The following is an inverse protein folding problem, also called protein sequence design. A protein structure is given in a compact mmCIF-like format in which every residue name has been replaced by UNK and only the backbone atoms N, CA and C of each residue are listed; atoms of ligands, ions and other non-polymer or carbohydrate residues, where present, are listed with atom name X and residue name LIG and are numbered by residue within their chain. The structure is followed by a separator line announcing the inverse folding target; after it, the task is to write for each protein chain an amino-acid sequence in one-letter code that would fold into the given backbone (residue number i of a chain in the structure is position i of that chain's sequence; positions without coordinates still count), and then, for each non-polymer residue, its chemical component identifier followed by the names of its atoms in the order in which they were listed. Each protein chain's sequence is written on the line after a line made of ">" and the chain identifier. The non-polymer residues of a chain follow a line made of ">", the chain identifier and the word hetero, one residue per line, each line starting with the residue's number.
data_IF_369229410632
#
_entry.id   IF_369229410632
#
_cell.length_a   1.000
_cell.length_b   1.000
_cell.length_c   1.000
_cell.angle_alpha   90.00
_cell.angle_beta   90.00
_cell.angle_gamma   90.00
#
_symmetry.space_group_name_H-M   'P 1'
#
loop_
_entity.id
_entity.type
_entity.pdbx_description
1 polymer ?
#
# COMPACT_ATOMS: atom_id res chain seq x y z
N UNK A 1 -21.39 -3.28 -17.41
CA UNK A 1 -21.88 -5.30 -16.75
C UNK A 1 -20.75 -5.42 -15.98
N UNK A 2 -21.32 -5.92 -14.96
CA UNK A 2 -20.06 -7.30 -14.21
C UNK A 2 -19.53 -8.30 -15.17
N UNK A 3 -18.09 -8.41 -15.29
CA UNK A 3 -17.57 -9.13 -16.02
C UNK A 3 -18.31 -10.70 -15.78
N UNK A 4 -18.37 -11.59 -16.59
CA UNK A 4 -18.68 -13.10 -16.56
C UNK A 4 -17.19 -13.42 -15.86
N UNK A 5 -17.05 -14.35 -15.34
CA UNK A 5 -15.83 -15.35 -14.40
C UNK A 5 -14.81 -15.65 -15.83
N UNK A 6 -15.63 -16.22 -17.01
CA UNK A 6 -14.78 -16.24 -18.50
C UNK A 6 -13.70 -14.98 -18.91
N UNK A 7 -14.70 -14.07 -18.93
CA UNK A 7 -14.56 -12.87 -19.03
C UNK A 7 -13.28 -11.64 -18.32
N UNK A 8 -13.63 -12.29 -16.66
CA UNK A 8 -12.30 -11.66 -16.34
C UNK A 8 -11.20 -12.70 -16.21
N UNK A 9 -11.26 -13.93 -16.43
CA UNK A 9 -10.26 -14.85 -16.85
C UNK A 9 -9.36 -14.72 -17.83
N UNK A 10 -10.09 -14.24 -19.45
CA UNK A 10 -9.60 -13.60 -20.22
C UNK A 10 -9.13 -12.38 -19.90
N UNK A 11 -9.60 -11.32 -19.40
CA UNK A 11 -8.81 -10.16 -19.19
C UNK A 11 -7.55 -10.21 -18.16
N UNK A 12 -7.42 -11.37 -16.88
CA UNK A 12 -6.23 -11.25 -16.42
C UNK A 12 -5.47 -11.66 -17.74
N UNK A 13 -5.51 -12.81 -18.75
CA UNK A 13 -4.50 -13.73 -18.97
C UNK A 13 -4.15 -12.52 -20.61
N UNK A 14 -4.96 -11.69 -21.03
CA UNK A 14 -4.49 -11.07 -21.58
C UNK A 14 -3.36 -10.03 -21.18
N UNK A 15 -3.62 -9.57 -20.00
CA UNK A 15 -2.73 -8.90 -19.20
C UNK A 15 -1.88 -9.44 -18.64
N UNK A 16 -1.50 -10.63 -18.17
CA UNK A 16 -0.17 -11.33 -17.96
C UNK A 16 0.37 -11.74 -18.91
N UNK A 17 0.05 -11.81 -21.02
CA UNK A 17 0.77 -12.05 -21.91
C UNK A 17 1.55 -10.63 -21.85
N UNK A 18 0.79 -9.73 -21.62
CA UNK A 18 1.02 -8.11 -22.14
C UNK A 18 2.50 -8.01 -21.26
N UNK A 19 2.07 -8.33 -19.84
CA UNK A 19 3.44 -8.20 -18.43
C UNK A 19 4.83 -9.11 -19.38
N UNK A 20 4.26 -10.30 -19.69
CA UNK A 20 5.25 -11.02 -20.62
C UNK A 20 6.04 -10.62 -20.99
N UNK A 21 5.35 -9.95 -22.75
CA UNK A 21 5.92 -9.60 -23.81
C UNK A 21 7.00 -7.77 -23.64
N UNK A 22 6.02 -7.36 -22.23
CA UNK A 22 7.01 -5.97 -21.61
C UNK A 22 7.93 -6.44 -20.50
N UNK A 23 8.90 -7.23 -20.12
CA UNK A 23 9.40 -8.11 -19.78
C UNK A 23 10.56 -8.43 -20.39
N UNK A 24 10.49 -8.66 -21.65
CA UNK A 24 11.40 -8.96 -22.61
C UNK A 24 11.75 -7.34 -23.21
N UNK A 25 10.70 -6.73 -23.92
CA UNK A 25 11.02 -4.72 -24.30
C UNK A 25 11.81 -4.29 -23.19
N UNK A 26 11.69 -4.50 -21.70
CA UNK A 26 12.40 -4.15 -20.66
C UNK A 26 14.20 -4.60 -20.94
N UNK A 27 13.81 -6.20 -21.03
CA UNK A 27 15.41 -6.61 -21.05
C UNK A 27 16.51 -5.91 -22.26
N UNK A 28 15.40 -5.79 -23.28
CA UNK A 28 16.22 -5.04 -24.49
C UNK A 28 16.89 -3.17 -24.64
N UNK A 29 15.57 -2.64 -23.53
CA UNK A 29 15.96 -1.43 -23.25
C UNK A 29 17.05 -1.78 -22.25
N UNK A 30 17.29 -2.33 -21.14
CA UNK A 30 18.30 -2.30 -20.00
C UNK A 30 19.62 -3.12 -20.70
N UNK A 31 19.65 -3.89 -21.85
CA UNK A 31 21.12 -3.92 -22.58
C UNK A 31 21.27 -2.59 -23.21
N UNK A 32 20.39 -2.02 -23.73
CA UNK A 32 21.06 -0.05 -24.48
C UNK A 32 21.54 0.58 -23.59
N UNK A 33 20.66 0.75 -22.36
CA UNK A 33 21.06 1.59 -21.35
C UNK A 33 22.43 1.54 -20.99
N UNK A 34 22.96 -0.32 -20.39
CA UNK A 34 24.56 -0.57 -20.17
C UNK A 34 25.08 -0.52 -21.22
N UNK A 35 25.07 -0.68 -22.59
CA UNK A 35 26.08 -0.05 -24.00
C UNK A 35 26.19 1.79 -23.55
N UNK A 36 25.33 1.75 -23.43
CA UNK A 36 25.19 3.70 -23.31
C UNK A 36 26.24 3.91 -22.41
N UNK A 37 25.94 3.44 -20.92
CA UNK A 37 27.03 3.86 -19.54
C UNK A 37 28.29 3.14 -19.97
N UNK A 38 28.26 2.12 -20.68
CA UNK A 38 29.51 1.78 -21.21
C UNK A 38 30.46 2.88 -22.08
N UNK A 39 29.51 3.01 -23.28
CA UNK A 39 30.13 4.07 -23.94
C UNK A 39 30.49 5.61 -23.10
N UNK A 40 29.58 6.02 -22.31
CA UNK A 40 29.69 7.43 -21.68
C UNK A 40 31.36 7.00 -20.63
N UNK A 41 31.55 6.00 -19.96
CA UNK A 41 32.87 5.94 -19.42
C UNK A 41 33.88 5.50 -20.59
N UNK A 42 33.98 4.90 -21.46
CA UNK A 42 34.85 4.90 -22.50
C UNK A 42 35.43 6.30 -22.99
N UNK A 43 34.10 7.21 -23.17
CA UNK A 43 34.62 8.57 -23.77
C UNK A 43 35.39 9.09 -22.46
N UNK A 44 35.11 9.13 -20.81
CA UNK A 44 35.83 9.57 -19.77
C UNK A 44 37.36 9.06 -19.92
N UNK A 45 37.23 7.73 -20.03
CA UNK A 45 38.64 7.24 -20.24
C UNK A 45 39.40 8.13 -20.90
N UNK A 46 39.32 8.41 -22.44
CA UNK A 46 39.73 8.68 -23.33
C UNK A 46 40.04 10.20 -22.88
N UNK A 47 38.96 11.12 -22.33
CA UNK A 47 39.16 12.54 -21.93
C UNK A 47 40.38 12.63 -21.09
N UNK A 48 40.40 11.66 -19.68
CA UNK A 48 41.21 11.61 -19.01
C UNK A 48 42.65 11.42 -18.95
N UNK A 49 42.92 10.18 -20.10
CA UNK A 49 44.01 9.65 -20.51
C UNK A 49 44.72 11.37 -21.67
N UNK A 50 44.17 12.28 -22.44
CA UNK A 50 44.71 13.38 -23.39
C UNK A 50 44.70 14.39 -22.25
N UNK A 51 44.10 14.74 -20.69
CA UNK A 51 44.68 15.19 -19.87
C UNK A 51 44.17 16.62 -20.26
N UNK A 52 43.19 16.83 -20.94
CA UNK A 52 42.61 18.29 -21.01
C UNK A 52 41.09 17.71 -21.17
N UNK A 53 40.13 18.78 -21.37
CA UNK A 53 39.07 19.22 -21.46
C UNK A 53 38.88 20.07 -22.32
N UNK A 54 38.43 19.50 -23.72
CA UNK A 54 38.17 20.60 -25.28
C UNK A 54 36.57 20.63 -25.62
N UNK A 55 36.26 21.77 -25.82
CA UNK A 55 35.23 22.30 -26.47
C UNK A 55 34.62 21.04 -26.83
N UNK A 56 35.12 20.11 -28.07
CA UNK A 56 34.27 19.17 -28.48
C UNK A 56 34.39 18.17 -28.01
N UNK A 57 35.19 17.77 -26.57
CA UNK A 57 34.63 16.58 -26.25
C UNK A 57 33.89 17.00 -24.73
N UNK A 58 33.47 17.97 -24.50
CA UNK A 58 32.45 18.52 -23.43
C UNK A 58 30.82 18.02 -24.36
N UNK A 59 31.25 18.96 -25.97
CA UNK A 59 29.57 18.93 -26.56
C UNK A 59 29.02 17.19 -26.54
N UNK A 60 30.37 16.63 -26.87
CA UNK A 60 30.57 14.96 -27.27
C UNK A 60 29.80 14.27 -25.53
N UNK A 61 30.51 14.65 -24.36
CA UNK A 61 29.56 14.07 -23.10
C UNK A 61 28.50 14.58 -23.07
N UNK A 62 28.17 15.73 -23.24
CA UNK A 62 26.80 16.22 -22.99
C UNK A 62 25.43 15.42 -23.90
N UNK A 63 26.29 15.42 -24.72
CA UNK A 63 25.16 14.19 -25.93
C UNK A 63 24.70 12.76 -25.54
N UNK A 64 26.15 12.23 -24.74
CA UNK A 64 26.14 11.11 -24.24
C UNK A 64 25.09 11.14 -22.92
N UNK A 65 25.22 12.50 -22.24
CA UNK A 65 24.50 11.90 -21.13
C UNK A 65 23.17 12.38 -21.23
N UNK A 66 22.73 13.51 -22.15
CA UNK A 66 20.86 12.89 -22.75
C UNK A 66 20.71 12.10 -23.41
N UNK A 67 21.76 11.45 -23.80
CA UNK A 67 21.12 10.21 -24.40
C UNK A 67 20.60 9.10 -23.49
N UNK A 68 21.97 8.83 -22.30
CA UNK A 68 21.58 7.66 -21.38
C UNK A 68 20.45 8.40 -20.28
N UNK A 69 20.42 9.41 -20.19
CA UNK A 69 19.17 10.34 -19.61
C UNK A 69 17.76 9.52 -19.96
N UNK A 70 17.59 9.78 -21.29
CA UNK A 70 16.18 9.20 -22.36
C UNK A 70 16.26 8.14 -21.81
N UNK A 71 17.29 7.17 -22.47
CA UNK A 71 17.29 5.67 -22.23
C UNK A 71 16.66 5.00 -20.88
N UNK A 72 17.65 5.33 -19.93
CA UNK A 72 16.61 4.98 -18.54
C UNK A 72 15.66 6.02 -18.14
N UNK A 73 15.23 6.84 -18.79
CA UNK A 73 13.65 7.33 -18.81
C UNK A 73 12.97 6.04 -19.41
N UNK A 74 13.48 5.75 -20.85
CA UNK A 74 12.30 4.48 -21.66
C UNK A 74 12.28 3.15 -20.34
N UNK A 75 13.30 3.05 -20.09
CA UNK A 75 13.76 2.04 -19.21
C UNK A 75 12.33 1.99 -18.10
N UNK A 76 12.84 2.98 -17.61
CA UNK A 76 11.75 3.41 -15.86
C UNK A 76 9.91 3.06 -16.64
N UNK A 77 9.80 3.75 -17.99
CA UNK A 77 8.44 3.90 -18.25
C UNK A 77 7.80 2.39 -18.32
N UNK A 78 9.21 1.62 -18.84
CA UNK A 78 8.55 0.21 -19.53
C UNK A 78 8.40 -0.16 -18.34
N UNK A 79 8.89 -0.49 -16.73
CA UNK A 79 8.67 -0.70 -15.70
C UNK A 79 7.45 -0.48 -15.14
N UNK A 80 7.07 1.24 -15.55
CA UNK A 80 5.61 1.22 -14.91
C UNK A 80 4.37 0.66 -15.50
N UNK A 81 4.90 0.72 -16.65
CA UNK A 81 3.56 0.18 -17.11
C UNK A 81 3.46 -1.43 -17.30
N UNK A 82 4.89 -2.01 -16.62
CA UNK A 82 4.64 -3.32 -15.95
C UNK A 82 3.58 -3.49 -14.75
N UNK A 83 4.27 -2.55 -13.65
CA UNK A 83 3.43 -2.72 -12.40
C UNK A 83 1.97 -1.85 -12.73
N UNK A 84 1.28 -1.29 -13.55
CA UNK A 84 0.44 -0.59 -13.79
C UNK A 84 -0.91 -1.82 -14.39
N UNK A 85 -0.18 -3.07 -15.33
CA UNK A 85 -0.49 -4.15 -15.59
C UNK A 85 -1.10 -5.10 -14.34
N UNK A 86 -0.11 -5.05 -13.40
CA UNK A 86 -0.46 -6.13 -11.97
C UNK A 86 -1.12 -5.33 -11.23
N UNK A 87 -1.55 -3.71 -11.23
CA UNK A 87 -2.57 -3.05 -10.74
C UNK A 87 -3.79 -3.57 -10.94
N UNK A 88 -3.74 -3.37 -12.40
CA UNK A 88 -5.05 -3.81 -13.18
C UNK A 88 -5.53 -5.29 -12.73
N UNK A 89 -4.32 -6.03 -12.71
CA UNK A 89 -5.10 -7.67 -12.99
C UNK A 89 -5.69 -7.86 -11.31
N UNK A 90 -5.47 -7.21 -10.50
CA UNK A 90 -5.57 -6.97 -8.73
C UNK A 90 -6.86 -6.76 -8.31
N UNK A 91 -7.15 -5.44 -9.36
CA UNK A 91 -8.58 -4.52 -9.77
C UNK A 91 -9.48 -5.59 -9.62
N UNK A 92 -8.67 -6.34 -11.32
CA UNK A 92 -10.09 -7.28 -11.63
C UNK A 92 -10.56 -9.12 -10.95
N UNK A 93 -9.37 -9.12 -10.28
CA UNK A 93 -9.46 -10.10 -9.12
C UNK A 93 -10.32 -9.52 -8.08
N UNK A 94 -10.25 -8.46 -7.03
CA UNK A 94 -11.00 -7.72 -5.98
C UNK A 94 -12.12 -7.40 -6.70
N UNK A 95 -12.37 -7.05 -7.68
CA UNK A 95 -13.96 -6.44 -8.21
C UNK A 95 -14.56 -7.82 -8.40
N UNK A 96 -14.22 -9.53 -9.24
CA UNK A 96 -14.34 -10.49 -9.21
C UNK A 96 -15.15 -10.76 -7.31
N UNK A 97 -14.13 -11.10 -6.41
CA UNK A 97 -14.63 -11.25 -5.57
C UNK A 97 -15.53 -10.68 -4.38
N UNK A 98 -15.72 -9.26 -4.79
CA UNK A 98 -16.71 -8.37 -4.07
C UNK A 98 -18.20 -8.91 -4.85
N UNK A 99 -18.34 -8.93 -6.22
CA UNK A 99 -19.58 -9.65 -7.22
C UNK A 99 -19.71 -11.10 -6.22
N UNK A 100 -19.22 -11.68 -6.09
CA UNK A 100 -18.82 -13.39 -5.72
C UNK A 100 -20.15 -13.19 -4.10
N UNK A 101 -19.35 -12.43 -3.44
CA UNK A 101 -19.86 -11.61 -2.01
C UNK A 101 -21.19 -11.12 -2.20
N UNK A 102 -21.18 -10.50 -3.06
CA UNK A 102 -22.44 -9.52 -3.31
C UNK A 102 -23.70 -10.34 -3.35
N UNK A 103 -23.42 -11.30 -3.90
CA UNK A 103 -24.56 -12.79 -4.37
C UNK A 103 -24.90 -13.31 -3.36
N UNK A 104 -24.26 -13.15 -1.96
CA UNK A 104 -24.83 -14.14 -0.35
C UNK A 104 -23.45 -15.23 -0.51
N UNK A 105 -22.76 -15.35 -1.43
CA UNK A 105 -21.71 -16.29 -1.08
C UNK A 105 -20.31 -15.88 -0.28
N UNK A 106 -21.17 -15.79 0.90
CA UNK A 106 -20.52 -15.29 2.15
C UNK A 106 -19.27 -16.73 2.37
N UNK A 107 -18.31 -16.78 1.89
CA UNK A 107 -17.31 -17.58 1.90
C UNK A 107 -16.79 -17.34 3.77
N UNK A 108 -17.28 -17.94 4.71
CA UNK A 108 -16.47 -18.26 6.00
C UNK A 108 -15.43 -18.56 6.82
N UNK A 109 -14.47 -17.83 6.73
CA UNK A 109 -13.18 -17.97 6.61
C UNK A 109 -12.56 -18.76 8.09
N UNK A 110 -12.28 -19.82 7.71
CA UNK A 110 -11.51 -20.08 8.91
C UNK A 110 -10.61 -19.36 9.36
N UNK A 111 -10.11 -18.97 10.58
CA UNK A 111 -9.26 -18.13 11.31
C UNK A 111 -7.83 -17.98 10.87
N UNK A 112 -7.28 -19.45 10.22
CA UNK A 112 -5.68 -19.43 9.44
C UNK A 112 -5.98 -19.20 8.41
N UNK A 113 -7.20 -19.11 7.37
CA UNK A 113 -7.51 -18.51 6.11
C UNK A 113 -7.56 -17.09 5.99
N UNK A 114 -8.31 -16.75 7.41
CA UNK A 114 -8.18 -14.97 7.29
C UNK A 114 -7.18 -14.73 7.72
N UNK A 115 -6.15 -15.22 8.44
CA UNK A 115 -4.76 -14.62 8.66
C UNK A 115 -4.20 -14.52 7.73
N UNK A 116 -4.01 -15.48 6.74
CA UNK A 116 -3.28 -15.84 5.26
C UNK A 116 -3.70 -14.25 4.43
N UNK A 117 -4.88 -14.54 4.51
CA UNK A 117 -5.50 -13.39 3.89
C UNK A 117 -5.33 -11.96 4.15
N UNK A 118 -4.98 -11.71 5.35
CA UNK A 118 -4.77 -10.29 6.45
C UNK A 118 -3.38 -10.17 5.33
N UNK A 119 -2.28 -11.20 6.04
CA UNK A 119 -0.83 -11.44 5.76
C UNK A 119 -0.65 -11.32 4.09
N UNK A 120 -1.40 -11.57 3.30
CA UNK A 120 -1.26 -11.58 1.68
C UNK A 120 -1.44 -10.44 1.48
N UNK A 121 -2.94 -9.46 2.36
CA UNK A 121 -3.23 -8.00 1.87
C UNK A 121 -2.33 -7.13 1.79
N UNK A 122 -1.43 -7.18 3.29
CA UNK A 122 -0.09 -6.47 3.51
C UNK A 122 1.01 -6.84 2.42
N UNK A 123 1.04 -7.81 2.00
CA UNK A 123 2.63 -8.01 1.57
C UNK A 123 1.96 -8.09 0.13
N UNK A 124 0.95 -7.50 -0.14
CA UNK A 124 0.32 -7.29 -1.95
C UNK A 124 0.22 -5.45 -1.69
N UNK A 125 0.46 -4.99 -0.47
CA UNK A 125 0.22 -3.71 -0.63
C UNK A 125 1.32 -2.80 -1.71
N UNK A 126 0.95 -1.97 -2.86
CA UNK A 126 1.78 -1.34 -3.17
C UNK A 126 2.55 -0.39 -3.18
N UNK A 127 4.26 -0.50 -3.51
CA UNK A 127 4.90 0.41 -2.86
C UNK A 127 4.85 1.59 -3.51
N UNK A 128 4.79 2.89 -2.84
CA UNK A 128 4.76 4.39 -3.52
C UNK A 128 6.55 4.85 -4.35
N UNK A 129 6.58 4.57 -5.02
CA UNK A 129 8.01 4.54 -6.25
C UNK A 129 7.46 6.15 -7.40
N UNK A 130 7.62 7.27 -6.19
CA UNK A 130 7.64 9.08 -6.82
C UNK A 130 8.37 8.88 -8.33
N UNK A 131 8.13 10.22 -8.94
CA UNK A 131 8.83 10.48 -9.73
C UNK A 131 10.25 11.65 -9.16
N UNK A 132 11.46 11.79 -9.55
CA UNK A 132 11.85 13.04 -8.71
C UNK A 132 10.87 14.31 -8.38
N UNK A 133 11.31 14.69 -7.35
CA UNK A 133 10.42 15.94 -6.72
C UNK A 133 9.22 15.54 -6.54
N UNK A 134 8.54 14.79 -6.40
CA UNK A 134 7.26 14.67 -6.27
C UNK A 134 6.76 13.81 -4.74
N UNK A 135 6.09 14.49 -4.15
CA UNK A 135 5.50 14.20 -2.64
C UNK A 135 4.72 12.54 -2.53
N UNK A 136 4.56 11.98 -1.84
CA UNK A 136 3.77 10.94 -1.45
C UNK A 136 2.36 11.35 -1.75
N UNK A 137 1.73 10.57 -2.16
CA UNK A 137 0.00 10.99 -1.97
C UNK A 137 -0.19 10.63 -1.12
N UNK A 138 -1.89 11.28 -0.90
CA UNK A 138 -2.68 10.81 0.38
C UNK A 138 -3.08 9.36 0.17
N UNK A 139 -2.88 8.79 1.75
CA UNK A 139 -2.69 6.97 1.92
C UNK A 139 -1.64 6.42 1.16
N UNK A 140 -0.33 7.17 1.32
CA UNK A 140 0.72 6.29 1.40
C UNK A 140 1.67 6.37 2.57
N UNK A 141 1.54 5.00 3.17
CA UNK A 141 2.30 4.86 4.47
C UNK A 141 1.42 6.13 5.74
N UNK A 142 1.87 6.95 6.01
CA UNK A 142 1.18 7.41 7.03
C UNK A 142 0.83 9.09 6.59
N UNK A 143 0.97 9.39 5.46
CA UNK A 143 0.29 10.66 4.55
C UNK A 143 -1.30 10.15 5.26
N UNK A 144 -1.98 11.05 6.02
CA UNK A 144 -3.49 11.05 5.99
C UNK A 144 -4.17 11.34 4.59
N UNK A 145 -5.65 10.69 4.53
CA UNK A 145 -6.74 11.21 3.55
C UNK A 145 -6.77 12.22 3.12
N UNK A 146 -7.66 12.94 1.92
CA UNK A 146 -7.84 14.45 1.62
C UNK A 146 -9.40 14.58 2.92
N UNK A 147 -9.30 15.59 3.27
CA UNK A 147 -10.68 15.96 4.55
C UNK A 147 -11.72 15.63 3.74
N UNK A 148 -12.29 15.51 1.81
CA UNK A 148 -13.45 14.95 1.45
C UNK A 148 -13.38 13.38 0.89
N UNK A 149 -12.09 12.73 1.00
CA UNK A 149 -12.21 11.40 0.95
C UNK A 149 -12.80 10.66 1.48
N UNK A 150 -13.95 9.98 0.59
CA UNK A 150 -14.71 8.83 0.64
C UNK A 150 -13.67 7.68 0.27
N UNK A 151 -13.85 7.07 0.77
CA UNK A 151 -13.32 4.93 0.74
C UNK A 151 -14.16 4.33 0.38
N UNK A 152 -14.13 3.63 -1.06
CA UNK A 152 -14.73 3.06 -2.26
C UNK A 152 -14.87 1.44 -1.52
N UNK A 153 -16.10 0.98 -1.99
CA UNK A 153 -16.43 -0.40 -1.86
C UNK A 153 -15.26 -0.91 -1.90
N UNK A 154 -14.81 -2.33 -1.36
CA UNK A 154 -14.21 -3.07 -0.92
C UNK A 154 -12.90 -2.52 0.11
N UNK A 155 -12.86 -1.24 -0.13
CA UNK A 155 -11.57 -0.42 0.57
C UNK A 155 -11.40 -0.93 2.08
N UNK A 156 -10.50 -1.58 2.59
CA UNK A 156 -10.38 -1.79 4.38
C UNK A 156 -10.20 -0.78 4.83
N UNK A 157 -10.83 -0.74 6.27
CA UNK A 157 -11.05 0.33 7.10
C UNK A 157 -11.02 -0.06 8.20
N UNK A 158 -10.48 0.58 9.12
CA UNK A 158 -10.46 0.64 10.61
C UNK A 158 -12.02 1.03 10.64
N UNK A 159 -12.89 0.62 11.91
CA UNK A 159 -14.10 1.14 11.53
C UNK A 159 -14.35 1.10 13.55
N UNK A 160 -14.49 2.03 13.96
CA UNK A 160 -15.08 2.32 15.46
C UNK A 160 -16.65 1.74 15.18
N UNK A 161 -16.57 0.85 16.51
CA UNK A 161 -18.42 0.34 16.76
C UNK A 161 -18.32 -0.06 17.87
N UNK A 162 -19.26 0.32 18.96
CA UNK A 162 -19.77 0.61 20.02
C UNK A 162 -20.64 -0.74 20.69
N UNK A 163 -20.18 -1.49 21.06
CA UNK A 163 -20.67 -2.60 21.79
C UNK A 163 -21.52 -2.11 22.78
N UNK A 164 -22.95 -1.85 22.41
CA UNK A 164 -24.14 -1.86 23.06
C UNK A 164 -24.59 -2.47 24.14
N UNK A 165 -24.47 -3.65 23.77
CA UNK A 165 -25.41 -4.87 24.92
C UNK A 165 -24.79 -5.27 25.81
N UNK A 166 -23.28 -4.91 26.29
CA UNK A 166 -22.86 -5.74 27.64
C UNK A 166 -21.49 -4.51 27.76
N UNK A 167 -21.61 -4.29 29.67
CA UNK A 167 -20.81 -2.99 30.09
C UNK A 167 -19.49 -3.35 30.58
N UNK A 168 -19.41 -4.91 29.92
CA UNK A 168 -17.67 -5.24 29.93
C UNK A 168 -17.15 -5.42 28.35
N UNK A 169 -17.59 -5.12 27.87
CA UNK A 169 -16.96 -5.50 26.40
C UNK A 169 -16.64 -3.69 25.95
N UNK A 170 -15.10 -3.64 25.82
CA UNK A 170 -14.75 -2.07 25.73
C UNK A 170 -15.08 -1.76 24.12
N UNK A 171 -14.91 -0.35 24.07
CA UNK A 171 -15.45 -0.04 22.61
C UNK A 171 -14.09 0.03 21.71
N UNK A 172 -14.00 -0.87 20.63
CA UNK A 172 -13.07 -1.65 19.69
C UNK A 172 -12.82 -0.52 18.54
N UNK A 173 -12.10 -0.50 17.86
CA UNK A 173 -11.39 -0.22 16.48
C UNK A 173 -11.02 -1.60 16.09
N UNK A 174 -12.05 -2.02 14.69
CA UNK A 174 -11.90 -3.27 14.19
C UNK A 174 -11.78 -3.16 12.41
N UNK A 175 -10.92 -3.91 12.25
CA UNK A 175 -10.86 -4.23 10.59
C UNK A 175 -12.14 -4.27 10.13
N UNK A 176 -12.69 -3.93 8.68
CA UNK A 176 -13.66 -4.09 8.15
C UNK A 176 -13.35 -3.82 6.75
N UNK A 177 -14.59 -4.20 5.64
CA UNK A 177 -14.57 -3.52 4.74
C UNK A 177 -15.33 -2.95 4.33
N UNK A 178 -15.86 -1.49 3.11
CA UNK A 178 -16.64 -1.00 3.39
C UNK A 178 -17.51 -1.32 1.68
N UNK A 179 -18.25 -1.20 1.90
CA UNK A 179 -19.66 -1.82 1.49
C UNK A 179 -19.88 -0.69 0.51
N UNK A 180 -20.53 0.35 1.30
CA UNK A 180 -20.84 1.26 0.59
C UNK A 180 -20.88 2.58 1.18
N UNK A 181 -21.01 4.28 0.23
CA UNK A 181 -20.90 4.97 0.86
C UNK A 181 -22.24 5.76 0.82
N UNK A 182 -23.60 6.27 1.84
CA UNK A 182 -24.68 6.92 1.12
C UNK A 182 -23.97 8.20 1.71
N UNK A 183 -24.38 9.10 0.45
CA UNK A 183 -23.65 10.14 0.64
C UNK A 183 -24.29 11.46 1.00
N UNK A 184 -26.25 11.18 1.06
CA UNK A 184 -27.18 11.64 1.84
C UNK A 184 -27.16 11.59 2.84
N UNK A 185 -26.95 10.57 3.74
CA UNK A 185 -26.67 9.89 5.52
C UNK A 185 -25.69 10.45 5.62
N UNK A 186 -24.25 10.59 4.65
CA UNK A 186 -23.60 10.33 5.19
C UNK A 186 -22.48 9.44 6.32
N UNK A 187 -23.02 8.12 6.09
CA UNK A 187 -22.86 6.80 6.72
C UNK A 187 -21.88 5.89 5.50
N UNK A 188 -21.25 5.05 6.05
CA UNK A 188 -21.08 4.29 6.02
C UNK A 188 -21.92 2.83 6.23
N UNK A 189 -21.76 2.09 5.31
CA UNK A 189 -22.01 0.58 5.51
C UNK A 189 -20.85 -0.29 5.36
N UNK A 190 -20.41 -1.10 6.37
CA UNK A 190 -19.07 -1.50 6.78
C UNK A 190 -19.20 -3.28 6.72
N UNK A 191 -18.63 -4.08 6.57
CA UNK A 191 -18.77 -5.72 7.42
C UNK A 191 -17.47 -5.67 7.90
N UNK A 192 -17.33 -6.59 9.06
CA UNK A 192 -16.51 -6.80 9.75
C UNK A 192 -16.00 -7.95 8.91
N UNK A 193 -14.05 -8.19 9.09
CA UNK A 193 -13.94 -9.11 8.41
C UNK A 193 -14.12 -10.47 9.34
N UNK A 194 -14.19 -10.34 10.41
CA UNK A 194 -14.43 -11.71 11.19
C UNK A 194 -15.37 -12.23 11.28
N UNK A 195 -15.98 -12.74 10.10
CA UNK A 195 -17.37 -13.31 10.07
C UNK A 195 -18.09 -14.16 11.30
N UNK A 196 -17.02 -14.95 12.17
CA UNK A 196 -17.54 -15.56 13.22
C UNK A 196 -18.90 -14.63 14.34
N UNK A 197 -18.81 -13.52 13.94
CA UNK A 197 -19.59 -12.75 14.99
C UNK A 197 -20.54 -12.64 14.40
N UNK A 198 -22.18 -12.73 14.84
CA UNK A 198 -23.51 -12.74 14.15
C UNK A 198 -23.93 -11.71 14.08
N UNK A 199 -23.11 -10.39 14.03
CA UNK A 199 -23.85 -9.22 12.56
C UNK A 199 -22.37 -9.07 12.28
N UNK A 200 -22.37 -8.97 11.20
CA UNK A 200 -21.10 -8.41 10.18
C UNK A 200 -21.04 -7.02 9.88
N UNK A 201 -22.42 -6.37 9.77
CA UNK A 201 -22.56 -5.47 9.02
C UNK A 201 -23.19 -4.28 10.32
N UNK A 202 -22.42 -3.33 9.41
CA UNK A 202 -22.38 -2.01 10.43
C UNK A 202 -22.75 -0.68 9.62
N UNK A 203 -24.02 0.05 10.29
CA UNK A 203 -23.83 1.27 9.67
C UNK A 203 -23.54 2.66 10.09
N UNK A 204 -22.07 3.43 9.97
CA UNK A 204 -21.40 3.67 11.22
C UNK A 204 -20.98 5.46 10.12
N UNK A 205 -21.35 6.73 11.01
CA UNK A 205 -20.71 7.92 10.77
C UNK A 205 -19.55 7.81 10.03
N UNK A 206 -19.42 8.64 9.03
CA UNK A 206 -17.96 9.03 8.73
C UNK A 206 -17.04 9.66 9.61
N UNK A 207 -17.21 9.94 10.90
CA UNK A 207 -16.12 10.21 11.71
C UNK A 207 -15.34 8.90 12.53
N UNK A 208 -16.77 7.68 12.54
CA UNK A 208 -15.83 6.97 13.15
C UNK A 208 -15.32 5.25 12.02
N UNK A 209 -14.63 6.23 10.64
CA UNK A 209 -14.23 5.29 9.96
C UNK A 209 -12.66 6.22 9.61
N UNK A 210 -11.90 5.58 9.83
CA UNK A 210 -10.37 5.65 9.22
C UNK A 210 -9.99 4.66 8.11
N UNK A 211 -9.80 5.49 6.77
CA UNK A 211 -9.22 4.05 5.48
C UNK A 211 -7.61 4.00 5.76
N UNK A 212 -7.33 2.71 5.76
CA UNK A 212 -6.24 2.43 5.69
C UNK A 212 -5.30 2.58 4.28
N UNK A 213 -4.01 2.94 4.84
CA UNK A 213 -3.16 3.12 3.32
C UNK A 213 -3.19 2.39 2.13
N UNK A 214 -3.22 2.82 0.95
CA UNK A 214 -3.20 2.25 0.07
C UNK A 214 -2.38 1.72 -0.71
N UNK A 215 -0.95 2.14 -0.23
CA UNK A 215 0.57 2.26 -0.68
C UNK A 215 1.32 2.16 0.44
N UNK A 216 2.20 1.44 0.12
CA UNK A 216 3.23 1.34 1.45
C UNK A 216 4.37 3.13 1.06
N UNK A 217 4.84 3.22 2.04
CA UNK A 217 6.38 4.64 1.76
C UNK A 217 7.03 3.78 1.90
N UNK A 218 8.28 3.84 0.91
CA UNK A 218 9.76 3.50 1.20
C UNK A 218 11.01 3.94 2.10
N UNK A 219 10.70 3.58 2.95
CA UNK A 219 12.14 4.24 3.77
C UNK A 219 13.19 5.09 3.18
N UNK A 220 13.34 4.37 2.32
CA UNK A 220 14.69 4.88 1.66
C UNK A 220 14.72 6.50 0.90
N UNK A 221 13.51 6.44 0.05
CA UNK A 221 13.16 7.49 -0.64
C UNK A 221 11.88 8.61 0.10
N UNK A 222 11.07 8.08 0.88
CA UNK A 222 10.06 8.65 1.59
C UNK A 222 10.04 8.67 2.69
N UNK A 223 11.15 8.98 3.79
CA UNK A 223 11.21 8.59 5.15
C UNK A 223 10.03 9.14 5.88
N UNK A 224 9.18 10.59 5.02
CA UNK A 224 8.53 11.28 5.72
C UNK A 224 7.27 11.38 5.80
N UNK A 225 6.87 9.78 5.06
CA UNK A 225 5.57 9.69 5.23
C UNK A 225 5.49 8.11 5.45
N UNK A 226 6.42 8.01 6.90
CA UNK A 226 6.32 6.90 7.65
C UNK A 226 6.21 8.17 9.17
N UNK A 227 5.26 6.80 10.28
CA UNK A 227 5.36 7.27 11.27
C UNK A 227 6.97 7.41 12.08
N UNK A 228 7.67 8.75 13.08
CA UNK A 228 8.45 8.39 13.51
C UNK A 228 8.52 7.66 14.89
N UNK A 229 9.51 7.21 15.13
CA UNK A 229 9.76 6.70 16.92
C UNK A 229 8.69 7.70 17.73
N UNK A 230 8.36 7.08 19.03
CA UNK A 230 7.46 7.33 20.01
C UNK A 230 5.75 7.71 19.43
N UNK A 231 5.57 7.66 18.18
CA UNK A 231 4.19 8.22 17.76
C UNK A 231 3.33 7.23 18.17
N UNK A 232 2.36 8.20 18.76
CA UNK A 232 1.28 7.32 19.31
C UNK A 232 0.38 6.92 17.92
N UNK A 233 0.10 5.53 17.48
CA UNK A 233 -0.60 4.79 16.38
C UNK A 233 -1.68 4.05 17.03
N UNK A 234 -2.64 4.19 16.19
CA UNK A 234 -3.52 2.60 16.35
C UNK A 234 -2.63 1.68 15.19
N UNK A 235 -2.33 0.83 16.14
CA UNK A 235 -2.29 -0.72 15.24
C UNK A 235 -3.09 -2.13 15.14
N UNK A 236 -3.20 -2.84 14.19
CA UNK A 236 -4.08 -4.40 14.46
C UNK A 236 -3.07 -4.89 15.50
N UNK A 237 -4.00 -5.76 15.80
CA UNK A 237 -2.94 -6.75 16.99
C UNK A 237 -2.61 -7.78 17.03
N UNK A 238 -1.61 -8.36 16.99
CA UNK A 238 -1.17 -9.91 16.33
C UNK A 238 -2.27 -10.67 16.65
N UNK A 239 -2.55 -11.53 15.37
CA UNK A 239 -3.50 -12.53 14.90
C UNK A 239 -5.42 -12.29 15.50
N UNK A 240 -5.31 -10.87 15.30
CA UNK A 240 -6.59 -10.62 15.71
C UNK A 240 -6.99 -9.35 14.48
N UNK A 241 -8.51 -9.41 14.64
CA UNK A 241 -8.53 -8.37 13.42
C UNK A 241 -9.33 -6.68 14.08
N UNK A 242 -8.76 -6.37 15.80
CA UNK A 242 -8.99 -5.82 16.16
C UNK A 242 -7.43 -4.27 15.99
N UNK A 243 -7.72 -3.30 15.95
CA UNK A 243 -6.74 -2.22 16.23
C UNK A 243 -6.84 -2.04 17.88
N UNK A 244 -5.80 -1.39 17.87
CA UNK A 244 -5.10 -0.68 19.84
C UNK A 244 -4.35 -0.17 19.68
N UNK A 245 -4.14 1.28 20.89
CA UNK A 245 -3.15 1.78 20.51
C UNK A 245 -1.72 1.59 20.75
N UNK A 246 -0.94 2.17 20.30
CA UNK A 246 0.23 1.32 20.20
C UNK A 246 1.51 2.36 20.27
N UNK A 247 2.44 2.44 20.71
CA UNK A 247 3.83 3.57 20.14
C UNK A 247 4.79 2.99 19.44
N UNK A 248 4.63 3.75 18.16
CA UNK A 248 6.22 3.23 17.32
C UNK A 248 7.15 3.13 18.12
N UNK A 249 7.98 1.96 17.89
CA UNK A 249 9.44 1.54 18.77
C UNK A 249 10.44 2.22 17.68
N UNK A 250 10.26 1.79 16.14
CA UNK A 250 11.12 1.68 15.20
C UNK A 250 10.18 1.52 14.18
N UNK A 251 10.65 2.33 12.75
CA UNK A 251 9.78 2.32 11.70
C UNK A 251 10.36 1.61 10.62
N UNK A 252 10.30 1.08 9.59
CA UNK A 252 10.38 0.52 8.46
C UNK A 252 12.11 0.67 7.93
N UNK A 253 13.17 -0.39 8.07
CA UNK A 253 14.32 0.21 7.81
C UNK A 253 14.58 0.08 6.41
N UNK A 254 13.83 -1.07 5.38
CA UNK A 254 13.74 -1.16 4.38
C UNK A 254 12.22 -1.63 4.08
N UNK A 255 12.25 -1.13 2.46
CA UNK A 255 11.26 -1.61 1.78
C UNK A 255 10.08 -2.51 1.74
N UNK A 256 10.96 -3.81 2.75
CA UNK A 256 10.35 -5.56 3.17
C UNK A 256 10.01 -5.42 4.45
N UNK A 257 10.49 -4.29 5.44
CA UNK A 257 9.98 -4.34 6.88
C UNK A 257 8.75 -3.78 7.24
N UNK A 258 8.23 -4.55 8.18
CA UNK A 258 7.36 -4.01 9.57
C UNK A 258 7.57 -2.80 10.35
N UNK A 259 6.59 -1.91 10.93
CA UNK A 259 6.70 -1.24 11.88
C UNK A 259 7.05 -2.18 12.96
N UNK A 260 8.26 -1.90 13.87
CA UNK A 260 7.75 -2.48 15.32
C UNK A 260 7.51 -1.58 16.14
N UNK A 261 6.50 -2.12 16.88
CA UNK A 261 5.24 -1.12 17.82
C UNK A 261 5.00 -1.31 18.98
N UNK A 262 5.04 -1.11 20.08
CA UNK A 262 4.72 -1.06 21.79
C UNK A 262 3.05 -0.93 21.72
N UNK A 263 2.41 -2.12 22.28
CA UNK A 263 0.65 -1.47 22.86
C UNK A 263 1.02 -1.18 24.14
N UNK A 264 0.13 -0.32 24.13
CA UNK A 264 -0.32 0.15 25.55
C UNK A 264 -1.49 -1.18 26.12
N UNK A 265 -0.54 -1.87 27.50
CA UNK A 265 -1.36 -3.06 28.02
C UNK A 265 -0.84 -2.96 29.70
N UNK A 266 -1.78 -2.38 30.28
CA UNK A 266 -2.61 -2.84 31.78
C UNK A 266 -1.92 -3.78 32.40
N UNK A 267 -1.56 -5.00 32.09
CA UNK A 267 -1.94 -6.14 32.31
C UNK A 267 -0.05 -6.09 32.60
N UNK A 268 1.15 -5.77 31.90
CA UNK A 268 2.27 -5.33 32.30
C UNK A 268 2.74 -4.40 33.10
N UNK A 269 3.87 -4.63 34.02
CA UNK A 269 4.33 -3.80 35.05
C UNK A 269 4.96 -2.64 34.58
N UNK A 270 5.39 -2.70 33.23
CA UNK A 270 5.62 -1.27 32.47
C UNK A 270 4.72 -0.48 31.96
N UNK A 271 3.07 -0.96 31.84
CA UNK A 271 1.98 -0.22 31.27
C UNK A 271 2.22 -0.60 29.66
N UNK A 272 3.11 -1.46 29.46
CA UNK A 272 3.66 -1.81 27.68
C UNK A 272 3.89 -3.00 26.99
N UNK A 273 3.21 -3.65 26.18
CA UNK A 273 3.52 -5.31 25.70
C UNK A 273 5.70 -5.46 25.18
N UNK A 274 5.26 -6.23 25.07
CA UNK A 274 6.98 -6.58 24.29
C UNK A 274 6.82 -5.69 22.75
N UNK A 275 7.95 -5.79 21.98
CA UNK A 275 7.66 -5.30 20.62
C UNK A 275 7.33 -6.15 19.99
N UNK A 276 5.98 -5.54 18.62
CA UNK A 276 5.72 -6.35 17.45
C UNK A 276 5.78 -5.79 16.18
N UNK A 277 6.18 -6.66 15.42
CA UNK A 277 5.97 -6.14 14.22
C UNK A 277 4.75 -6.41 13.65
N UNK A 278 4.13 -5.16 12.87
CA UNK A 278 2.68 -4.93 12.24
C UNK A 278 3.04 -4.03 10.82
N UNK A 279 2.93 -4.71 9.77
CA UNK A 279 2.86 -3.66 8.45
C UNK A 279 2.72 -2.87 8.28
N UNK A 280 2.84 -2.16 7.55
CA UNK A 280 2.43 -0.25 7.66
C UNK A 280 1.02 -0.27 7.06
N UNK A 281 0.19 -1.20 5.98
CA UNK A 281 -0.84 -1.40 5.84
C UNK A 281 -1.67 -1.14 7.29
N UNK A 282 -1.70 -1.46 7.90
CA UNK A 282 -1.88 -2.09 9.67
C UNK A 282 -1.57 -1.24 11.07
N UNK A 283 -1.21 -0.23 10.72
CA UNK A 283 -0.69 0.93 11.16
C UNK A 283 -1.41 2.17 10.66
N UNK A 284 -2.36 2.86 11.54
CA UNK A 284 -3.03 4.44 11.06
C UNK A 284 -3.03 5.19 12.19
N UNK A 285 -2.83 6.40 12.07
CA UNK A 285 -3.04 7.71 12.95
C UNK A 285 -4.28 7.61 13.75
N UNK A 286 -4.16 7.80 15.36
CA UNK A 286 -4.55 7.90 16.44
C UNK A 286 -6.03 9.01 15.90
N UNK A 287 -7.68 8.25 15.99
CA UNK A 287 -8.60 9.21 15.95
C UNK A 287 -8.83 9.42 17.32
N UNK A 288 -9.18 10.91 18.02
CA UNK A 288 -10.17 11.15 19.10
C UNK A 288 -11.52 11.55 18.44
N UNK A 289 -12.26 10.37 19.15
CA UNK A 289 -13.67 10.61 18.48
C UNK A 289 -14.15 11.68 19.98
N UNK A 290 -13.30 12.50 20.65
CA UNK A 290 -14.27 13.24 21.51
C UNK A 290 -14.27 14.77 20.64
N UNK A 291 -13.36 14.92 19.76
CA UNK A 291 -13.12 16.19 19.10
C UNK A 291 -13.61 16.40 18.00
N UNK A 292 -14.73 15.37 17.53
CA UNK A 292 -15.41 15.21 16.39
C UNK A 292 -16.82 15.79 16.06
#
# INVERSE_FOLDING_TARGET
>A
MPFTEEQAAAQVQDRLISIASTVHDYETQRLKTEQQVETIQKAHDKINQEGRITPYNQQKLMSLYMAGINDAAAEEETLRNMLTKIREIREICNERRLQVRSVGNRESFHRGAMMLMLQTSAQTLPLYVGKPNTKPPPLCGAIPPDPNYIAKHGDMVAAFVKKTESPTQEDNWMLAEVVLYNVLTKKYEVDDIDEEQQKCRFVLSRSRIVPLPLMRANPETDPDALFPPGTLVMALYPTTTCFYKAIVNQPPLSCLDDYEVVFEDNSCANGYSIPYNVAQRYVIEIKDLRKS
#
